data_IF_257997666643
#
_entry.id   IF_257997666643
#
_cell.length_a   1.000
_cell.length_b   1.000
_cell.length_c   1.000
_cell.angle_alpha   90.00
_cell.angle_beta   90.00
_cell.angle_gamma   90.00
#
_symmetry.space_group_name_H-M   'P 1'
#
loop_
_entity.id
_entity.type
_entity.pdbx_description
1 polymer ?
#
# COMPACT_ATOMS: atom_id res chain seq x y z
N UNK A 1 -18.72 -8.61 7.79
CA UNK A 1 -17.62 -9.24 6.59
C UNK A 1 -16.36 -8.36 6.39
N UNK A 2 -15.66 -9.01 6.66
CA UNK A 2 -14.21 -8.19 6.43
C UNK A 2 -14.17 -8.54 4.83
N UNK A 3 -13.33 -7.38 4.18
CA UNK A 3 -12.91 -7.49 2.85
C UNK A 3 -11.55 -7.94 2.81
N UNK A 4 -11.50 -8.90 2.86
CA UNK A 4 -10.50 -9.70 2.51
C UNK A 4 -9.76 -9.56 1.11
N UNK A 5 -8.17 -8.56 0.94
CA UNK A 5 -7.89 -8.72 -0.34
C UNK A 5 -8.26 -10.03 -1.20
N UNK A 6 -9.20 -9.42 -2.42
CA UNK A 6 -9.41 -10.39 -3.55
C UNK A 6 -8.40 -10.80 -4.21
N UNK A 7 -7.23 -10.56 -4.38
CA UNK A 7 -6.29 -11.16 -5.09
C UNK A 7 -5.82 -12.25 -3.80
N UNK A 8 -5.61 -12.29 -2.36
CA UNK A 8 -4.86 -13.53 -1.64
C UNK A 8 -6.01 -14.26 -1.07
N UNK A 9 -7.63 -14.19 -1.56
CA UNK A 9 -8.33 -15.37 -1.59
C UNK A 9 -8.29 -15.87 -2.54
N UNK A 10 -8.20 -15.29 -3.76
CA UNK A 10 -7.85 -16.07 -4.94
C UNK A 10 -6.63 -16.94 -5.46
N UNK A 11 -5.74 -16.33 -4.51
CA UNK A 11 -4.22 -16.77 -4.50
C UNK A 11 -4.51 -17.95 -3.04
N UNK A 12 -5.75 -18.43 -2.40
CA UNK A 12 -6.02 -19.47 -1.37
C UNK A 12 -6.62 -20.43 -1.53
N UNK A 13 -7.24 -20.24 -2.72
CA UNK A 13 -8.41 -21.03 -3.40
C UNK A 13 -7.67 -21.53 -4.63
N UNK A 14 -6.53 -21.47 -4.93
CA UNK A 14 -5.50 -22.19 -6.12
C UNK A 14 -5.62 -21.95 -7.19
N UNK A 15 -6.54 -20.37 -7.82
CA UNK A 15 -6.75 -20.87 -8.70
C UNK A 15 -5.75 -19.88 -9.89
N UNK A 16 -4.48 -19.76 -9.09
CA UNK A 16 -3.27 -19.45 -9.99
C UNK A 16 -2.49 -21.12 -10.90
N UNK A 17 -3.32 -22.25 -10.06
CA UNK A 17 -2.86 -23.55 -10.75
C UNK A 17 -3.55 -23.99 -11.84
N UNK A 18 -4.62 -23.66 -11.69
CA UNK A 18 -5.48 -23.81 -12.71
C UNK A 18 -4.65 -23.15 -14.32
N UNK A 19 -5.14 -24.00 -15.62
CA UNK A 19 -4.75 -24.00 -17.12
C UNK A 19 -5.26 -22.42 -17.23
N UNK A 20 -6.62 -22.17 -17.05
CA UNK A 20 -7.52 -21.31 -17.22
C UNK A 20 -7.30 -19.70 -16.85
N UNK A 21 -6.24 -19.96 -15.89
CA UNK A 21 -6.20 -18.66 -15.30
C UNK A 21 -4.46 -18.43 -14.97
N UNK A 22 -3.96 -18.65 -16.62
CA UNK A 22 -2.76 -18.42 -16.55
C UNK A 22 -2.00 -16.70 -16.22
N UNK A 23 -2.96 -16.03 -16.53
CA UNK A 23 -2.56 -14.44 -16.64
C UNK A 23 -2.65 -14.02 -14.60
N UNK A 24 -3.16 -15.15 -14.44
CA UNK A 24 -3.79 -14.59 -12.83
C UNK A 24 -1.81 -15.42 -12.30
N UNK A 25 -1.68 -16.21 -12.24
CA UNK A 25 -0.19 -16.82 -12.07
C UNK A 25 0.82 -15.95 -12.31
N UNK A 26 1.09 -15.68 -14.25
CA UNK A 26 1.63 -14.29 -14.24
C UNK A 26 1.23 -13.10 -13.31
N UNK A 27 0.09 -12.53 -12.96
CA UNK A 27 -0.21 -10.99 -12.28
C UNK A 27 0.69 -11.59 -10.73
N UNK A 28 0.67 -13.04 -10.18
CA UNK A 28 1.50 -13.21 -8.63
C UNK A 28 3.03 -13.47 -8.90
N UNK A 29 3.29 -13.73 -9.99
CA UNK A 29 4.86 -13.84 -10.07
C UNK A 29 5.57 -12.58 -10.45
N UNK A 30 4.99 -11.47 -11.81
CA UNK A 30 5.48 -10.62 -12.00
C UNK A 30 6.44 -9.71 -11.03
N UNK A 31 5.57 -9.04 -9.40
CA UNK A 31 6.12 -8.37 -8.26
C UNK A 31 7.23 -9.48 -7.70
N UNK A 32 7.16 -10.87 -7.78
CA UNK A 32 8.24 -11.50 -7.60
C UNK A 32 9.55 -11.55 -7.90
N UNK A 33 9.47 -11.81 -9.47
CA UNK A 33 10.77 -11.59 -10.46
C UNK A 33 10.84 -9.75 -10.28
N UNK A 34 10.33 -8.34 -10.49
CA UNK A 34 10.99 -7.55 -9.86
C UNK A 34 11.56 -7.26 -8.89
N UNK A 35 11.01 -7.92 -7.72
CA UNK A 35 12.15 -7.77 -6.18
C UNK A 35 13.40 -8.55 -6.50
N UNK A 36 13.47 -9.80 -7.22
CA UNK A 36 14.42 -10.05 -7.16
C UNK A 36 15.32 -9.35 -8.24
N UNK A 37 15.12 -8.96 -9.49
CA UNK A 37 16.26 -7.78 -9.90
C UNK A 37 16.78 -6.98 -8.70
N UNK A 38 15.52 -6.75 -8.27
CA UNK A 38 15.90 -5.55 -7.37
C UNK A 38 16.90 -5.81 -6.08
N UNK A 39 16.66 -6.62 -5.62
CA UNK A 39 17.71 -7.48 -4.70
C UNK A 39 18.80 -7.50 -5.11
N UNK A 40 19.02 -8.20 -5.96
CA UNK A 40 20.58 -8.63 -6.71
C UNK A 40 21.11 -7.13 -7.19
N UNK A 41 20.27 -6.21 -7.64
CA UNK A 41 21.19 -5.08 -7.96
C UNK A 41 21.78 -3.92 -6.68
N UNK A 42 21.61 -4.47 -5.69
CA UNK A 42 21.44 -3.57 -3.92
C UNK A 42 22.27 -3.99 -3.28
N UNK A 43 23.62 -3.17 -3.08
CA UNK A 43 24.20 -3.85 -1.80
C UNK A 43 24.25 -2.62 -1.06
N UNK A 44 23.82 -3.01 0.28
CA UNK A 44 23.38 -4.19 1.25
C UNK A 44 22.22 -4.81 0.74
N UNK A 45 22.11 -6.10 0.58
CA UNK A 45 20.43 -6.87 0.15
C UNK A 45 19.54 -6.39 1.53
N UNK A 46 18.81 -5.47 0.19
CA UNK A 46 17.21 -5.24 1.19
C UNK A 46 16.34 -6.61 1.88
N UNK A 47 15.88 -6.17 2.70
CA UNK A 47 14.92 -7.22 3.56
C UNK A 47 13.73 -7.40 2.83
N UNK A 48 13.03 -8.64 2.00
CA UNK A 48 12.32 -8.75 1.51
C UNK A 48 11.14 -9.47 2.32
N UNK A 49 9.83 -8.90 2.06
CA UNK A 49 8.71 -9.46 3.22
C UNK A 49 7.72 -9.55 2.09
N UNK A 50 6.76 -10.43 2.12
CA UNK A 50 5.74 -11.12 1.25
C UNK A 50 4.52 -10.80 2.49
N UNK A 51 3.48 -9.80 2.62
CA UNK A 51 2.41 -9.89 3.34
C UNK A 51 0.78 -9.80 2.48
N UNK A 52 -0.14 -10.39 3.23
CA UNK A 52 -1.49 -9.96 2.62
C UNK A 52 -2.00 -9.06 3.62
N UNK A 53 -3.61 -8.35 3.09
CA UNK A 53 -4.00 -7.42 3.86
C UNK A 53 -4.40 -8.29 4.97
N UNK A 54 -4.31 -7.17 6.21
CA UNK A 54 -4.50 -7.32 7.34
C UNK A 54 -3.28 -8.10 8.29
N UNK A 55 -2.36 -8.87 7.85
CA UNK A 55 -1.20 -9.28 8.30
C UNK A 55 -0.45 -8.56 8.75
N UNK A 56 0.60 -9.17 10.00
CA UNK A 56 1.17 -8.42 10.88
C UNK A 56 1.90 -7.69 10.68
N UNK A 57 2.53 -8.25 9.14
CA UNK A 57 3.67 -7.52 8.23
C UNK A 57 3.51 -6.56 7.42
N UNK A 58 1.87 -6.75 6.80
CA UNK A 58 1.33 -5.24 6.18
C UNK A 58 1.86 -3.35 7.17
N UNK A 59 1.93 -3.83 8.04
CA UNK A 59 1.95 -2.61 8.98
C UNK A 59 3.11 -1.69 8.04
N UNK A 60 4.41 -2.44 7.91
CA UNK A 60 5.70 -2.05 7.04
C UNK A 60 5.22 -1.18 5.89
N UNK A 61 4.02 -1.45 5.34
CA UNK A 61 3.80 -0.75 3.97
C UNK A 61 2.80 0.75 4.82
N UNK A 62 1.67 0.34 5.74
CA UNK A 62 0.77 1.05 6.31
C UNK A 62 1.81 2.39 6.90
N UNK A 63 2.75 2.02 7.55
CA UNK A 63 3.98 2.86 7.95
C UNK A 63 4.44 3.90 7.36
N UNK A 64 4.31 3.50 5.70
CA UNK A 64 5.26 4.21 4.44
C UNK A 64 4.01 4.99 3.72
N UNK A 65 2.76 4.93 3.57
CA UNK A 65 2.11 4.94 2.67
C UNK A 65 1.43 6.41 3.32
N UNK A 66 1.06 7.67 2.62
CA UNK A 66 0.05 9.07 3.11
C UNK A 66 -1.25 8.54 3.64
N UNK A 67 -1.00 8.60 4.62
CA UNK A 67 -2.53 9.13 5.49
C UNK A 67 -3.64 9.93 4.49
N UNK A 68 -4.04 9.82 3.36
CA UNK A 68 -4.90 10.88 2.52
C UNK A 68 -6.39 10.31 3.56
N UNK A 69 -6.57 8.80 3.94
CA UNK A 69 -7.76 8.61 4.42
C UNK A 69 -7.20 8.09 6.04
N UNK A 70 -7.96 8.76 6.64
CA UNK A 70 -7.48 7.95 8.21
C UNK A 70 -9.17 7.77 8.70
N UNK A 71 -8.69 7.57 10.52
CA UNK A 71 -10.01 7.50 10.85
C UNK A 71 -10.75 8.54 11.07
N UNK A 72 -10.06 9.80 10.93
CA UNK A 72 -10.79 10.72 11.64
C UNK A 72 -11.99 11.37 10.34
N UNK A 73 -11.56 11.08 8.79
CA UNK A 73 -12.32 11.48 8.12
C UNK A 73 -13.04 10.11 6.88
N UNK A 74 -13.04 9.01 7.74
CA UNK A 74 -13.44 7.84 6.78
C UNK A 74 -14.41 8.42 6.60
N UNK A 75 -15.74 8.64 7.80
CA UNK A 75 -16.96 8.99 7.23
C UNK A 75 -17.23 9.58 5.69
N UNK A 76 -16.74 10.70 5.69
CA UNK A 76 -16.58 11.76 5.25
C UNK A 76 -16.63 11.05 3.49
N UNK A 77 -15.29 10.35 3.55
CA UNK A 77 -14.62 10.00 2.06
C UNK A 77 -15.20 9.06 1.49
N UNK A 78 -15.86 8.02 1.73
CA UNK A 78 -16.96 7.02 1.54
C UNK A 78 -15.70 6.13 0.89
N UNK A 79 -15.75 5.48 1.56
CA UNK A 79 -14.48 4.30 1.40
C UNK A 79 -14.24 3.76 0.46
N UNK A 80 -13.45 3.56 -1.08
CA UNK A 80 -12.77 2.71 -1.54
C UNK A 80 -11.20 1.68 -1.36
N UNK A 81 -10.81 2.15 0.37
CA UNK A 81 -9.57 1.61 0.76
C UNK A 81 -9.88 1.59 1.85
N UNK A 82 -8.57 1.18 2.69
CA UNK A 82 -8.41 0.82 3.99
C UNK A 82 -7.80 2.19 4.90
N UNK A 83 -8.44 2.65 6.10
CA UNK A 83 -7.97 3.73 6.47
C UNK A 83 -6.55 3.12 7.28
N UNK A 84 -5.54 4.15 7.40
CA UNK A 84 -4.47 4.18 8.06
C UNK A 84 -4.82 5.08 8.69
N UNK A 85 -4.64 4.30 10.47
CA UNK A 85 -4.41 4.50 11.71
C UNK A 85 -3.48 5.74 12.08
N UNK A 86 -3.28 6.70 11.92
CA UNK A 86 -2.26 7.63 12.32
C UNK A 86 -2.98 8.88 12.79
N UNK A 87 -2.38 9.69 13.53
CA UNK A 87 -2.76 11.49 13.56
C UNK A 87 -1.73 12.50 12.87
N UNK A 88 -0.95 11.49 11.87
CA UNK A 88 0.05 12.16 10.91
C UNK A 88 -0.59 12.55 9.72
N UNK A 89 0.13 14.30 9.29
CA UNK A 89 -0.74 15.13 8.48
C UNK A 89 -0.88 14.60 7.15
N UNK A 90 -1.37 14.26 6.54
CA UNK A 90 -1.84 14.30 4.93
C UNK A 90 -1.09 14.82 4.19
N UNK A 91 -0.24 14.55 3.09
CA UNK A 91 0.33 15.28 2.49
C UNK A 91 0.01 16.67 1.59
N UNK A 92 -1.65 16.73 1.35
CA UNK A 92 -2.73 17.96 1.38
C UNK A 92 -2.45 19.19 2.08
N UNK A 93 -2.92 18.54 3.12
CA UNK A 93 -2.88 19.61 4.28
C UNK A 93 -1.21 20.02 4.44
N UNK A 94 -0.13 19.56 4.30
CA UNK A 94 0.87 19.85 4.31
C UNK A 94 1.38 20.94 3.18
N UNK A 95 0.83 20.09 1.81
CA UNK A 95 0.92 21.03 1.19
C UNK A 95 0.20 22.40 0.96
N UNK A 96 -1.16 22.36 1.35
CA UNK A 96 -1.62 23.42 1.68
C UNK A 96 -1.16 24.81 2.55
N UNK A 97 -0.78 24.19 3.86
CA UNK A 97 0.34 24.95 4.83
C UNK A 97 1.63 25.89 4.33
N UNK A 98 2.17 24.80 3.38
CA UNK A 98 3.60 25.25 2.90
C UNK A 98 3.43 26.36 2.09
N UNK A 99 2.45 26.11 1.10
CA UNK A 99 1.89 27.21 0.05
C UNK A 99 1.63 28.60 0.90
N UNK A 100 0.57 28.17 1.75
CA UNK A 100 0.73 29.32 2.67
C UNK A 100 1.88 30.14 3.26
N UNK A 101 2.90 29.69 3.66
CA UNK A 101 3.95 29.98 4.20
C UNK A 101 4.79 30.96 2.88
N UNK A 102 4.84 30.05 2.23
CA UNK A 102 5.73 30.88 0.79
C UNK A 102 5.58 31.37 0.08
N UNK A 103 3.87 32.10 0.86
CA UNK A 103 3.43 33.55 -0.01
C UNK A 103 3.38 34.55 0.80
N UNK A 104 3.69 34.11 2.23
CA UNK A 104 3.55 35.22 3.51
C UNK A 104 4.80 36.26 3.25
N UNK A 105 4.39 37.09 2.84
CA UNK A 105 5.66 38.49 2.88
C UNK A 105 5.97 38.40 4.53
N UNK A 106 7.55 38.64 4.46
CA UNK A 106 8.63 39.06 5.57
C UNK A 106 7.75 40.40 5.71
N UNK A 107 7.11 40.62 6.63
CA UNK A 107 6.75 42.06 6.76
C UNK A 107 7.36 42.35 8.48
#
# INVERSE_FOLDING_TARGET
MVAVCRIAQWRKERYHELPEHEAFRALLQAPKSDAAAIMEARFPVPRYITCDQHQSQARFLMSRVNPSVTHNNFAEVGAGGMPVITDDVPLHVFMDHLMKLAVQEQT
#
